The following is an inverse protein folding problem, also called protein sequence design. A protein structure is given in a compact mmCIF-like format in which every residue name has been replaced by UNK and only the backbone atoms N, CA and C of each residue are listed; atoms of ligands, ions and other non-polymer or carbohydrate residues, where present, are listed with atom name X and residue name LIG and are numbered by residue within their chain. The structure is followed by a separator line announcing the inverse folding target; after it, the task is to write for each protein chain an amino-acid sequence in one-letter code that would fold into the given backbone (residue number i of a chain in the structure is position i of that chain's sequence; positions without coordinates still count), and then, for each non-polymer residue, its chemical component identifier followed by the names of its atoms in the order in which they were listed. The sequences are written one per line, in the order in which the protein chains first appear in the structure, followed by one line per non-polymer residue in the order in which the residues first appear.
data_IF_330002507658
#
_entry.id   IF_330002507658
#
_cell.length_a   1.000
_cell.length_b   1.000
_cell.length_c   1.000
_cell.angle_alpha   90.00
_cell.angle_beta   90.00
_cell.angle_gamma   90.00
#
_symmetry.space_group_name_H-M   'P 1'
#
loop_
_entity.id
_entity.type
_entity.pdbx_description
1 polymer ?
#
# COMPACT_ATOMS: atom_id res chain seq x y z
N UNK A 1 -4.67 -17.10 11.20
CA UNK A 1 -4.58 -15.36 10.65
C UNK A 1 -4.38 -14.79 9.06
N UNK A 2 -5.70 -14.29 8.38
CA UNK A 2 -5.41 -13.84 7.39
C UNK A 2 -4.32 -12.95 7.17
N UNK A 3 -3.31 -13.32 5.92
CA UNK A 3 -2.01 -12.31 6.08
C UNK A 3 -2.78 -10.76 4.99
N UNK A 4 -2.28 -9.87 5.60
CA UNK A 4 -2.58 -8.25 4.93
C UNK A 4 -1.91 -7.24 5.62
N UNK A 5 -2.14 -6.07 4.99
CA UNK A 5 -1.42 -4.58 4.87
C UNK A 5 -1.95 -3.54 5.81
N UNK A 6 -1.58 -3.08 6.73
CA UNK A 6 -1.90 -1.88 7.13
C UNK A 6 -1.58 -0.93 6.12
N UNK A 7 -2.50 0.14 5.55
CA UNK A 7 -1.36 0.93 4.31
C UNK A 7 -2.58 2.28 4.87
N UNK A 8 -1.48 3.34 4.97
CA UNK A 8 -1.40 4.84 5.44
C UNK A 8 -0.65 5.73 4.81
N UNK A 9 -1.68 6.06 4.03
CA UNK A 9 -1.24 7.58 3.09
C UNK A 9 -1.51 8.98 3.96
N UNK A 10 -0.69 9.82 3.69
CA UNK A 10 -0.56 11.11 4.44
C UNK A 10 -0.39 11.77 3.66
N UNK A 11 -0.97 13.63 4.00
CA UNK A 11 -1.04 14.03 3.07
C UNK A 11 -1.08 15.55 4.18
N UNK A 12 -0.44 16.29 3.90
CA UNK A 12 -0.55 17.90 4.93
C UNK A 12 -1.59 18.61 4.00
N UNK A 13 -2.33 19.51 4.46
CA UNK A 13 -3.52 19.84 3.92
C UNK A 13 -3.08 21.64 4.29
N UNK A 14 -2.79 21.76 4.91
CA UNK A 14 -2.40 23.20 5.31
C UNK A 14 -0.80 23.43 5.46
N UNK A 15 -0.09 23.12 3.77
CA UNK A 15 1.38 23.71 3.84
C UNK A 15 1.59 25.12 4.45
N UNK A 16 1.05 26.28 4.91
CA UNK A 16 1.41 26.92 5.14
C UNK A 16 1.60 27.26 6.34
N UNK A 17 1.47 25.83 7.16
CA UNK A 17 1.15 26.14 9.09
C UNK A 17 2.43 24.84 9.27
N UNK A 18 2.41 23.64 8.02
CA UNK A 18 3.19 22.53 8.71
C UNK A 18 3.65 22.72 6.96
N UNK A 19 5.42 22.59 7.41
CA UNK A 19 6.31 22.28 6.25
C UNK A 19 6.41 20.81 5.84
N UNK A 20 6.75 20.16 4.37
CA UNK A 20 7.13 18.93 4.12
C UNK A 20 8.26 18.71 5.30
N UNK A 21 8.84 19.38 5.05
CA UNK A 21 10.34 19.11 6.07
C UNK A 21 10.12 18.58 7.53
N UNK A 22 9.38 19.47 8.48
CA UNK A 22 8.43 19.25 9.69
C UNK A 22 7.74 18.18 9.22
N UNK A 23 7.06 17.70 8.86
CA UNK A 23 6.20 16.80 8.44
C UNK A 23 6.83 15.09 8.30
N UNK A 24 8.27 15.57 7.58
CA UNK A 24 8.54 14.03 7.35
C UNK A 24 9.46 13.82 9.00
N UNK A 25 10.62 15.18 9.32
CA UNK A 25 11.18 14.64 10.56
C UNK A 25 10.23 14.56 11.93
N UNK A 26 8.80 14.49 11.91
CA UNK A 26 8.36 13.63 12.57
C UNK A 26 7.86 13.01 12.04
N UNK A 27 7.46 12.48 11.06
CA UNK A 27 7.07 11.05 10.51
C UNK A 27 8.21 9.86 10.74
N UNK A 28 9.13 10.04 10.56
CA UNK A 28 10.28 8.78 10.73
C UNK A 28 10.69 8.74 12.24
N UNK A 29 10.44 10.20 12.80
CA UNK A 29 10.44 9.58 13.96
C UNK A 29 9.49 8.99 15.13
N UNK A 30 8.17 8.78 14.37
CA UNK A 30 6.85 7.96 15.27
C UNK A 30 6.48 6.72 14.63
N UNK A 31 7.55 6.26 14.08
CA UNK A 31 6.75 4.50 13.43
C UNK A 31 6.72 3.93 14.79
N UNK A 32 5.33 3.84 14.83
CA UNK A 32 4.56 2.76 15.91
C UNK A 32 4.92 1.18 15.03
N UNK A 33 5.44 0.14 15.27
CA UNK A 33 5.77 -0.93 14.58
C UNK A 33 4.68 -2.00 15.44
N UNK A 34 3.84 -2.88 14.62
CA UNK A 34 3.05 -3.70 15.16
C UNK A 34 3.13 -5.31 14.77
N UNK A 35 2.96 -5.83 15.51
CA UNK A 35 3.28 -7.91 15.37
C UNK A 35 2.62 -8.11 14.05
N UNK A 36 1.81 -8.10 13.93
CA UNK A 36 0.20 -8.10 12.66
C UNK A 36 -0.90 -7.31 13.00
N UNK A 37 -1.40 -7.34 11.94
CA UNK A 37 -3.13 -6.94 11.86
C UNK A 37 -4.03 -7.29 12.92
N UNK A 38 -4.42 -8.51 13.52
CA UNK A 38 -4.98 -8.72 14.91
C UNK A 38 -4.53 -7.60 15.95
N UNK A 39 -3.12 -6.89 15.89
CA UNK A 39 -2.54 -6.16 17.08
C UNK A 39 -3.44 -5.12 17.26
N UNK A 40 -4.31 -4.46 16.38
CA UNK A 40 -5.33 -3.42 15.79
C UNK A 40 -6.34 -3.66 16.71
N UNK A 41 -6.39 -4.83 17.28
CA UNK A 41 -7.86 -5.77 18.00
C UNK A 41 -7.46 -5.68 19.81
N UNK A 42 -5.76 -5.97 20.13
CA UNK A 42 -5.39 -5.67 21.11
C UNK A 42 -5.44 -4.74 22.06
N UNK A 43 -5.53 -4.59 23.82
CA UNK A 43 -5.37 -4.10 24.25
C UNK A 43 -4.19 -3.12 24.77
N UNK A 44 -3.24 -3.51 23.71
CA UNK A 44 -2.09 -2.82 23.54
C UNK A 44 -2.16 -1.74 22.22
N UNK A 45 -3.24 -1.85 21.02
CA UNK A 45 -3.55 -0.96 20.77
C UNK A 45 -4.17 0.02 21.00
N UNK A 46 -5.27 0.13 21.99
CA UNK A 46 -6.32 0.11 22.56
C UNK A 46 -5.35 1.27 23.64
N UNK A 47 -4.42 0.84 24.04
CA UNK A 47 -3.80 2.06 24.86
C UNK A 47 -2.50 2.84 24.70
N UNK A 48 -2.87 3.03 23.21
CA UNK A 48 -1.68 4.01 22.85
C UNK A 48 -2.19 5.67 23.14
N UNK A 49 -1.20 6.03 24.34
CA UNK A 49 -1.18 7.09 24.65
C UNK A 49 -1.82 8.23 23.20
N UNK A 50 -2.81 8.69 23.54
CA UNK A 50 -3.02 10.03 22.64
C UNK A 50 -1.71 10.98 22.20
N UNK A 51 -1.50 11.47 21.07
CA UNK A 51 -0.76 12.88 20.85
C UNK A 51 -0.92 14.22 21.89
N UNK A 52 0.30 14.66 22.53
CA UNK A 52 0.11 15.76 23.20
C UNK A 52 -0.08 16.61 22.34
N UNK A 53 -0.96 17.92 23.27
CA UNK A 53 -1.42 18.94 22.50
C UNK A 53 -0.69 19.74 21.56
N UNK A 54 0.71 19.39 21.58
CA UNK A 54 1.63 20.59 20.68
C UNK A 54 1.30 19.64 19.19
N UNK A 55 1.23 18.38 19.06
CA UNK A 55 1.46 17.51 17.82
C UNK A 55 0.23 17.52 17.60
N UNK A 56 -0.91 17.51 17.74
CA UNK A 56 -2.60 17.65 17.88
C UNK A 56 -2.42 18.74 17.10
N UNK A 57 -2.06 20.38 17.75
CA UNK A 57 -2.17 21.28 17.13
C UNK A 57 -0.95 21.52 15.81
N UNK A 58 0.08 21.35 15.82
CA UNK A 58 0.87 21.91 14.86
C UNK A 58 1.48 20.53 13.79
N UNK A 59 0.55 19.05 13.95
CA UNK A 59 1.34 17.99 13.05
C UNK A 59 -0.76 17.37 12.75
N UNK A 60 -1.18 16.85 13.51
CA UNK A 60 -2.51 16.35 13.20
C UNK A 60 -4.05 16.86 12.71
N UNK A 61 -4.14 18.24 13.43
CA UNK A 61 -4.88 19.38 12.55
C UNK A 61 -4.62 20.03 11.05
N UNK A 62 -3.13 19.69 11.02
CA UNK A 62 -2.56 19.83 9.35
C UNK A 62 -2.18 18.95 8.50
N UNK A 63 -2.66 17.85 9.09
CA UNK A 63 -2.23 16.63 8.17
C UNK A 63 -3.75 15.69 7.77
N UNK A 64 -4.12 15.08 6.63
CA UNK A 64 -5.34 14.08 6.71
C UNK A 64 -4.28 12.65 6.53
N UNK A 65 -4.83 11.59 7.14
CA UNK A 65 -4.59 10.67 7.50
C UNK A 65 -5.34 9.33 6.83
N UNK A 66 -5.17 9.01 5.81
CA UNK A 66 -6.25 8.14 4.92
C UNK A 66 -5.20 6.19 5.80
N UNK A 67 -5.87 6.04 6.81
CA UNK A 67 -5.80 4.46 7.14
C UNK A 67 -6.89 3.34 6.08
N UNK A 68 -5.94 2.74 6.07
CA UNK A 68 -6.81 1.18 5.32
C UNK A 68 -6.17 0.20 5.69
N UNK A 69 -7.17 -0.60 5.79
CA UNK A 69 -6.55 -2.51 6.20
C UNK A 69 -7.35 -2.90 5.00
N UNK A 70 -6.10 -3.93 4.76
CA UNK A 70 -6.28 -4.52 3.49
C UNK A 70 -6.05 -5.94 3.42
N UNK A 71 -7.15 -6.84 3.39
CA UNK A 71 -6.85 -8.49 3.43
C UNK A 71 -6.40 -8.68 2.09
N UNK A 72 -5.12 -10.17 2.07
CA UNK A 72 -4.85 -10.39 0.93
C UNK A 72 -5.72 -11.35 0.32
N UNK A 73 -5.61 -11.78 -0.88
CA UNK A 73 -6.58 -12.28 -2.07
C UNK A 73 -5.85 -12.77 -2.87
N UNK A 74 -4.28 -12.85 -3.88
CA UNK A 74 -4.03 -12.99 -4.28
C UNK A 74 -2.27 -12.89 -4.30
N UNK A 75 -1.11 -14.11 -4.62
CA UNK A 75 0.42 -13.83 -4.34
C UNK A 75 0.73 -14.80 -5.80
N UNK A 76 1.29 -13.56 -6.45
CA UNK A 76 3.04 -14.33 -7.48
C UNK A 76 3.95 -13.79 -7.72
N UNK A 77 4.66 -15.11 -7.47
CA UNK A 77 5.75 -15.00 -7.16
C UNK A 77 6.19 -14.78 -8.30
N UNK A 78 7.84 -14.64 -8.78
CA UNK A 78 8.35 -14.56 -10.20
C UNK A 78 9.45 -15.93 -10.25
N UNK A 79 9.63 -16.14 -10.96
CA UNK A 79 10.86 -17.17 -10.85
C UNK A 79 11.68 -17.24 -9.76
N UNK A 80 11.85 -17.89 -9.31
CA UNK A 80 12.76 -17.56 -7.91
C UNK A 80 14.12 -17.95 -8.09
N UNK A 81 14.66 -16.69 -7.67
CA UNK A 81 16.29 -17.14 -8.12
C UNK A 81 16.64 -18.26 -7.42
N UNK A 82 17.35 -19.27 -8.34
CA UNK A 82 17.81 -21.02 -7.90
C UNK A 82 18.89 -20.58 -6.64
N UNK A 83 18.40 -20.68 -4.79
CA UNK A 83 18.46 -20.92 -3.94
C UNK A 83 20.34 -20.22 -3.73
N UNK A 84 20.68 -19.47 -4.26
CA UNK A 84 22.00 -18.72 -4.01
C UNK A 84 22.60 -17.24 -4.51
N UNK A 85 21.10 -16.35 -4.75
CA UNK A 85 21.71 -14.82 -5.12
C UNK A 85 20.60 -13.91 -4.32
N UNK A 86 21.25 -13.12 -3.19
CA UNK A 86 20.95 -11.91 -2.83
C UNK A 86 19.41 -11.95 -2.10
N UNK A 87 19.99 -11.64 -0.19
CA UNK A 87 18.85 -11.51 0.43
C UNK A 87 18.52 -9.96 0.70
N UNK A 88 18.63 -9.42 -0.72
CA UNK A 88 18.45 -7.60 -1.05
C UNK A 88 17.06 -7.19 -0.65
N UNK A 89 16.52 -6.45 -0.10
CA UNK A 89 14.79 -5.97 -0.31
C UNK A 89 14.79 -5.72 -1.62
N UNK A 90 13.53 -5.57 -2.29
CA UNK A 90 13.13 -5.30 -3.94
C UNK A 90 13.61 -4.03 -3.77
N UNK A 91 13.98 -3.35 -4.61
CA UNK A 91 14.49 -1.97 -5.03
C UNK A 91 13.41 -1.31 -5.03
N UNK A 92 12.20 -1.70 -6.44
CA UNK A 92 11.17 -0.95 -6.32
C UNK A 92 9.52 -1.74 -5.96
N UNK A 93 9.14 -0.49 -5.78
CA UNK A 93 7.20 -0.95 -5.67
C UNK A 93 6.15 -0.18 -6.56
N UNK A 94 5.61 -0.74 -7.17
CA UNK A 94 4.23 -0.17 -7.64
C UNK A 94 2.93 -0.20 -6.52
N UNK A 95 2.42 0.66 -6.42
CA UNK A 95 0.94 0.70 -5.79
C UNK A 95 -0.12 0.70 -6.35
N UNK A 96 -1.02 0.21 -6.34
CA UNK A 96 -2.05 0.67 -7.54
C UNK A 96 -3.49 0.30 -6.67
N UNK A 97 -4.12 0.97 -5.67
CA UNK A 97 -4.95 1.07 -5.07
C UNK A 97 -6.57 1.29 -5.93
N UNK A 98 -6.91 0.68 -6.38
CA UNK A 98 -7.89 0.85 -7.88
C UNK A 98 -9.73 0.41 -7.43
N UNK A 99 -10.50 1.44 -7.66
CA UNK A 99 -12.31 0.94 -7.08
C UNK A 99 -12.54 0.70 -8.55
N UNK A 100 -12.87 -0.91 -9.39
CA UNK A 100 -13.54 -0.96 -10.60
C UNK A 100 -15.12 -0.51 -10.07
N UNK A 101 -16.13 -0.42 -11.00
CA UNK A 101 -17.73 -0.69 -11.08
C UNK A 101 -17.92 -1.32 -9.74
N UNK A 102 -18.93 -1.20 -9.19
CA UNK A 102 -19.72 -2.30 -7.90
C UNK A 102 -20.73 -3.36 -8.74
N UNK A 103 -20.48 -3.27 -9.80
CA UNK A 103 -21.46 -4.71 -9.84
C UNK A 103 -20.33 -5.61 -10.07
N UNK A 104 -21.19 -6.67 -10.11
CA UNK A 104 -20.59 -8.49 -9.93
C UNK A 104 -19.45 -8.50 -11.47
N UNK A 105 -20.03 -7.96 -12.57
CA UNK A 105 -19.87 -8.53 -13.95
C UNK A 105 -18.54 -7.45 -13.64
N UNK A 106 -18.05 -6.34 -13.43
CA UNK A 106 -17.33 -5.29 -13.65
C UNK A 106 -16.07 -6.04 -12.49
N UNK A 107 -16.74 -6.03 -11.47
CA UNK A 107 -15.34 -6.84 -10.13
C UNK A 107 -15.32 -8.44 -10.72
N UNK A 108 -15.60 -9.03 -11.20
CA UNK A 108 -15.36 -10.12 -11.55
C UNK A 108 -14.30 -10.24 -12.99
N UNK A 109 -14.47 -9.42 -13.89
CA UNK A 109 -13.33 -8.52 -14.60
C UNK A 109 -12.63 -8.44 -14.58
N UNK A 110 -12.45 -7.38 -13.55
CA UNK A 110 -11.18 -6.74 -13.31
C UNK A 110 -10.28 -8.07 -12.40
N UNK A 111 -10.60 -8.81 -11.59
CA UNK A 111 -10.01 -10.10 -10.92
C UNK A 111 -9.54 -11.23 -12.06
N UNK A 112 -10.27 -11.15 -13.20
CA UNK A 112 -10.15 -11.84 -14.34
C UNK A 112 -8.87 -11.48 -14.78
N UNK A 113 -8.73 -10.30 -15.27
CA UNK A 113 -7.93 -9.49 -15.81
C UNK A 113 -6.70 -9.26 -15.06
N UNK A 114 -6.89 -9.08 -13.78
CA UNK A 114 -5.63 -9.52 -12.94
C UNK A 114 -4.36 -10.83 -12.87
N UNK A 115 -5.71 -11.96 -12.59
CA UNK A 115 -5.22 -13.46 -12.59
C UNK A 115 -4.72 -13.98 -13.77
N UNK A 116 -5.24 -13.62 -15.16
CA UNK A 116 -5.58 -14.32 -16.67
C UNK A 116 -4.42 -13.29 -17.77
N UNK A 117 -3.92 -11.96 -17.09
CA UNK A 117 -3.55 -11.26 -18.11
C UNK A 117 -2.46 -10.46 -17.65
N UNK A 118 -2.47 -9.41 -16.53
CA UNK A 118 -1.75 -8.07 -15.96
C UNK A 118 -0.80 -9.15 -15.52
N UNK A 119 -1.08 -9.42 -14.38
CA UNK A 119 -0.09 -10.38 -13.65
C UNK A 119 1.32 -11.55 -13.83
N UNK A 120 0.14 -12.21 -14.98
CA UNK A 120 0.98 -12.87 -15.92
C UNK A 120 2.28 -12.53 -16.81
N UNK A 121 1.44 -10.74 -17.34
CA UNK A 121 2.23 -10.21 -18.33
C UNK A 121 3.26 -9.45 -17.35
N UNK A 122 2.93 -8.97 -16.21
CA UNK A 122 4.48 -8.52 -15.48
C UNK A 122 5.27 -9.92 -14.79
N UNK A 123 4.83 -11.17 -15.08
CA UNK A 123 5.92 -12.05 -14.46
C UNK A 123 6.85 -12.11 -15.37
N UNK A 124 6.81 -12.07 -16.41
CA UNK A 124 7.57 -12.25 -17.90
C UNK A 124 8.40 -10.96 -17.57
N UNK A 125 8.36 -9.62 -16.72
CA UNK A 125 9.04 -8.49 -16.94
C UNK A 125 10.45 -8.59 -16.14
N UNK A 126 11.31 -8.02 -16.77
CA UNK A 126 12.70 -8.52 -16.08
C UNK A 126 12.95 -7.39 -14.81
N UNK A 127 13.13 -8.14 -13.81
CA UNK A 127 13.51 -7.76 -12.24
C UNK A 127 12.13 -8.22 -11.24
N UNK A 128 11.36 -8.93 -12.44
CA UNK A 128 9.80 -8.99 -11.14
C UNK A 128 10.36 -9.87 -10.19
N UNK A 129 9.68 -9.53 -9.32
CA UNK A 129 9.75 -9.90 -7.88
C UNK A 129 8.71 -10.62 -7.35
N UNK A 130 7.65 -9.94 -6.99
CA UNK A 130 6.27 -10.59 -6.62
C UNK A 130 5.36 -9.58 -7.37
N UNK A 131 4.12 -9.90 -7.13
CA UNK A 131 2.93 -9.02 -6.93
C UNK A 131 1.89 -10.17 -5.94
N UNK A 132 1.14 -8.66 -4.70
CA UNK A 132 -0.04 -9.16 -4.34
C UNK A 132 -0.58 -8.38 -4.19
N UNK A 133 -2.20 -8.84 -4.32
CA UNK A 133 -3.36 -8.07 -4.52
C UNK A 133 -3.92 -8.72 -3.08
N UNK A 134 -4.57 -7.52 -3.00
CA UNK A 134 -5.70 -7.43 -1.84
C UNK A 134 -7.35 -6.69 -1.65
N UNK A 135 -8.10 -6.90 -0.73
CA UNK A 135 -9.11 -6.40 -0.62
C UNK A 135 -9.36 -5.79 0.27
N UNK A 136 -10.23 -4.46 0.33
CA UNK A 136 -10.58 -3.67 1.16
C UNK A 136 -11.33 -4.46 2.29
N UNK A 137 -10.81 -4.51 3.78
CA UNK A 137 -11.50 -5.02 4.95
C UNK A 137 -12.16 -3.63 5.60
N UNK A 138 -11.58 -2.61 6.10
CA UNK A 138 -11.75 -1.58 6.50
C UNK A 138 -10.82 0.14 6.12
N UNK A 139 -11.49 1.16 6.41
CA UNK A 139 -11.03 2.34 5.91
C UNK A 139 -11.51 3.30 6.63
N UNK A 140 -10.34 4.40 7.23
CA UNK A 140 -10.98 4.89 8.22
C UNK A 140 -9.79 6.30 7.88
N UNK A 141 -10.39 7.83 8.14
CA UNK A 141 -9.96 8.93 8.00
C UNK A 141 -9.56 9.71 8.94
N UNK A 142 -8.08 9.81 9.74
CA UNK A 142 -8.35 11.33 10.44
C UNK A 142 -7.85 12.54 9.58
N UNK A 143 -8.96 13.39 10.17
CA UNK A 143 -8.51 14.79 8.95
C UNK A 143 -8.84 16.05 10.11
N UNK A 144 -8.51 16.77 10.52
CA UNK A 144 -8.12 17.72 11.63
C UNK A 144 -8.50 17.32 13.32
N UNK A 145 -7.84 16.24 13.16
CA UNK A 145 -7.84 14.98 14.57
C UNK A 145 -9.31 14.53 14.60
N UNK A 146 -10.41 14.49 13.59
CA UNK A 146 -11.75 13.73 13.53
C UNK A 146 -11.32 12.68 12.77
N UNK A 147 -11.96 11.81 13.76
CA UNK A 147 -12.34 10.23 12.62
C UNK A 147 -13.24 10.14 11.88
N UNK A 148 -13.11 9.37 10.93
CA UNK A 148 -14.21 9.48 10.16
C UNK A 148 -14.21 7.72 9.27
N UNK A 149 -15.58 7.07 9.19
CA UNK A 149 -15.30 5.57 8.39
C UNK A 149 -15.74 6.22 6.99
N UNK A 150 -14.73 5.63 5.93
CA UNK A 150 -14.76 6.25 4.75
C UNK A 150 -14.94 4.91 4.18
N UNK A 151 -14.94 3.63 4.73
CA UNK A 151 -14.74 2.42 3.91
C UNK A 151 -15.65 2.18 2.65
N UNK A 152 -16.39 3.22 2.70
CA UNK A 152 -17.65 2.87 1.31
C UNK A 152 -16.98 3.84 0.22
N UNK A 153 -15.53 4.88 0.56
CA UNK A 153 -15.41 5.57 -0.24
C UNK A 153 -13.95 5.23 -1.16
N UNK A 154 -13.53 5.01 0.19
CA UNK A 154 -12.04 4.15 -0.08
C UNK A 154 -11.53 3.03 -1.76
N UNK A 155 -10.66 3.04 -2.58
CA UNK A 155 -10.73 1.75 -3.01
C UNK A 155 -10.12 0.15 -2.62
N UNK A 156 -11.23 -0.32 -3.21
CA UNK A 156 -11.58 -1.78 -2.93
C UNK A 156 -10.55 -2.93 -3.04
N UNK A 157 -9.76 -2.62 -4.21
CA UNK A 157 -8.61 -2.91 -4.13
C UNK A 157 -7.31 -2.51 -4.28
N UNK A 158 -6.24 -3.26 -3.64
CA UNK A 158 -4.78 -2.87 -4.03
C UNK A 158 -3.78 -4.17 -4.30
N UNK A 159 -3.09 -3.23 -5.34
CA UNK A 159 -2.01 -4.13 -5.72
C UNK A 159 -0.67 -3.60 -5.69
N UNK A 160 0.35 -4.59 -5.13
CA UNK A 160 1.34 -4.26 -4.64
C UNK A 160 2.46 -4.95 -5.57
N UNK A 161 3.64 -4.43 -6.43
CA UNK A 161 4.15 -5.31 -7.86
C UNK A 161 4.98 -4.73 -7.18
N UNK A 162 6.07 -5.74 -7.12
CA UNK A 162 7.75 -5.30 -6.09
C UNK A 162 8.68 -5.91 -7.44
N UNK A 163 9.45 -5.09 -8.00
CA UNK A 163 10.81 -5.27 -8.59
C UNK A 163 11.94 -4.98 -8.76
N UNK A 164 13.09 -5.73 -8.78
CA UNK A 164 14.26 -5.98 -8.30
C UNK A 164 15.09 -5.30 -10.41
N UNK A 165 16.61 -4.57 -9.81
CA UNK A 165 17.18 -3.87 -10.91
C UNK A 165 17.36 -2.53 -10.53
N UNK A 166 18.31 -2.24 -11.76
CA UNK A 166 18.50 -0.81 -11.46
C UNK A 166 17.77 0.26 -11.96
N UNK A 167 16.28 0.19 -12.98
CA UNK A 167 15.25 0.88 -12.96
C UNK A 167 13.94 -0.19 -13.37
N UNK A 168 12.99 0.33 -13.43
CA UNK A 168 11.60 -0.35 -13.43
C UNK A 168 11.71 -0.70 -14.60
N UNK A 169 10.71 -1.48 -15.14
CA UNK A 169 10.87 -2.37 -16.64
C UNK A 169 10.00 -1.55 -17.39
N UNK A 170 10.07 -0.27 -17.34
CA UNK A 170 9.05 0.83 -18.30
C UNK A 170 8.52 0.01 -18.96
N UNK A 171 8.73 -0.47 -19.79
CA UNK A 171 8.19 -0.93 -21.47
C UNK A 171 7.20 -2.04 -21.48
N UNK A 172 7.74 -3.04 -20.40
CA UNK A 172 6.86 -4.37 -19.98
C UNK A 172 5.77 -3.76 -18.84
N UNK A 173 5.73 -2.51 -18.37
CA UNK A 173 4.70 -2.18 -17.44
C UNK A 173 3.62 -1.53 -18.14
N UNK A 174 4.21 -0.31 -19.06
CA UNK A 174 3.50 0.19 -20.29
C UNK A 174 2.75 -0.83 -21.15
N UNK A 175 3.24 -2.11 -21.64
CA UNK A 175 2.59 -2.82 -22.37
C UNK A 175 1.50 -4.10 -21.77
N UNK A 176 1.57 -4.01 -20.61
CA UNK A 176 1.07 -4.85 -19.72
C UNK A 176 -0.22 -4.02 -19.26
N UNK A 177 -0.59 -2.75 -19.73
CA UNK A 177 -1.50 -1.61 -19.83
C UNK A 177 -2.13 -1.22 -20.83
N UNK A 178 -1.96 -1.64 -22.16
CA UNK A 178 -2.39 -1.34 -23.55
C UNK A 178 -2.81 -2.78 -24.32
N UNK A 179 -3.27 -3.95 -23.43
CA UNK A 179 -4.03 -4.39 -24.14
C UNK A 179 -5.41 -4.08 -24.00
N UNK A 180 -6.06 -4.62 -24.92
CA UNK A 180 -7.78 -3.97 -25.22
C UNK A 180 -8.34 -4.66 -23.82
N UNK A 181 -7.78 -5.38 -23.02
CA UNK A 181 -8.29 -5.99 -22.05
C UNK A 181 -8.07 -4.77 -21.19
N UNK A 182 -7.06 -4.35 -20.68
CA UNK A 182 -6.55 -3.76 -19.98
C UNK A 182 -7.16 -1.72 -20.12
N UNK A 183 -7.27 -1.77 -21.72
CA UNK A 183 -7.78 -0.21 -21.47
C UNK A 183 -9.49 -0.81 -21.45
N UNK A 184 -10.07 -1.47 -21.36
CA UNK A 184 -11.52 -1.51 -21.18
C UNK A 184 -11.29 -1.62 -19.28
N UNK A 185 -10.95 -2.12 -18.85
CA UNK A 185 -10.65 -2.30 -17.38
C UNK A 185 -10.43 -1.30 -16.74
N UNK A 186 -9.37 -0.39 -17.30
CA UNK A 186 -8.75 1.07 -16.72
C UNK A 186 -9.53 2.40 -17.29
N UNK A 187 -10.44 2.02 -18.14
CA UNK A 187 -11.16 3.21 -18.47
C UNK A 187 -12.88 2.65 -17.75
N UNK A 188 -13.27 1.81 -17.01
CA UNK A 188 -14.33 1.34 -15.99
C UNK A 188 -13.87 2.06 -14.61
N UNK A 189 -12.50 2.18 -14.39
CA UNK A 189 -12.81 2.74 -13.09
C UNK A 189 -13.07 3.84 -12.29
N UNK A 190 -13.52 3.83 -11.19
CA UNK A 190 -14.52 4.77 -10.07
C UNK A 190 -13.12 5.77 -9.85
N UNK A 191 -12.25 4.94 -9.39
CA UNK A 191 -11.06 5.75 -8.52
C UNK A 191 -10.01 4.75 -8.92
N UNK A 192 -9.14 5.55 -9.11
CA UNK A 192 -7.38 5.19 -9.20
C UNK A 192 -6.77 6.19 -8.21
N UNK A 193 -5.64 5.13 -7.77
CA UNK A 193 -4.29 6.15 -7.14
C UNK A 193 -3.27 4.61 -7.02
N UNK A 194 -2.52 5.45 -8.25
CA UNK A 194 -1.16 5.27 -8.26
C UNK A 194 0.12 5.45 -8.59
N UNK A 195 0.59 4.94 -8.07
CA UNK A 195 2.33 5.57 -7.80
C UNK A 195 3.42 3.97 -7.77
N UNK A 196 4.69 4.71 -7.86
CA UNK A 196 6.08 3.78 -8.19
C UNK A 196 6.81 4.64 -7.24
N UNK A 197 7.69 3.61 -5.88
CA UNK A 197 8.21 3.80 -5.23
C UNK A 197 9.92 3.72 -5.13
N UNK A 198 10.89 4.25 -4.60
CA UNK A 198 12.37 3.31 -4.88
C UNK A 198 12.25 3.20 -2.71
N UNK A 199 13.17 2.20 -2.75
CA UNK A 199 13.47 1.84 -1.88
C UNK A 199 14.46 1.99 -0.87
N UNK A 200 13.78 3.48 -0.05
CA UNK A 200 15.02 4.19 0.72
C UNK A 200 15.82 3.66 1.83
N UNK A 201 15.05 2.98 2.70
CA UNK A 201 15.46 2.07 3.71
C UNK A 201 14.77 1.16 4.38
N UNK A 202 15.59 0.01 4.74
CA UNK A 202 15.03 -1.29 5.46
C UNK A 202 15.45 -1.67 7.29
N UNK A 203 14.59 -1.77 7.44
CA UNK A 203 14.63 -2.65 9.11
C UNK A 203 14.56 -3.57 9.19
N UNK A 204 15.58 -3.94 9.73
CA UNK A 204 16.00 -5.51 9.69
C UNK A 204 15.24 -6.06 11.22
N UNK A 205 14.97 -7.18 11.19
CA UNK A 205 14.30 -7.63 12.55
C UNK A 205 14.97 -7.42 14.09
N UNK A 206 16.07 -7.47 13.77
CA UNK A 206 17.05 -7.10 14.57
C UNK A 206 16.76 -5.57 14.95
N UNK A 207 16.81 -4.67 14.37
CA UNK A 207 16.34 -3.21 14.09
C UNK A 207 14.44 -3.21 14.77
N UNK A 208 13.53 -4.56 14.91
CA UNK A 208 12.20 -4.21 15.33
C UNK A 208 12.51 -4.26 17.14
N UNK A 209 13.30 -4.28 17.22
CA UNK A 209 13.38 -4.12 19.16
C UNK A 209 12.33 -5.43 19.30
N UNK A 210 12.17 -5.59 20.47
CA UNK A 210 11.16 -6.40 21.17
C UNK A 210 9.43 -6.89 20.93
N UNK A 211 9.49 -6.74 19.70
CA UNK A 211 8.26 -6.37 19.14
C UNK A 211 7.69 -8.12 18.92
N UNK A 212 6.52 -8.40 19.17
CA UNK A 212 6.15 -9.68 19.29
C UNK A 212 6.64 -10.54 19.68
N UNK A 213 7.06 -10.64 21.57
CA UNK A 213 7.44 -12.00 22.39
C UNK A 213 5.99 -12.18 23.33
#
# INVERSE_FOLDING_TARGET
MSRGVLWVSSRIVHPDKLSAEKFFDWYENTLYEFPDLSYKDSAGFKGITPPNADLIENVYKNTRFDIRFYEQVQVAEGPSPSSSSSSSPPKFLISAALDPPRDAASTDDFDAWYRQEHIPMLQRAPGFVRSRRFKLSTATVIDEFKVGDVTGEAPRFLALHEFSGETLPWKEIGESTQTEWAKRVWGGLVTEEVGWYETGRVYSESEWGQVGK
#
